data_IF_226951229568
#
_entry.id   IF_226951229568
#
_cell.length_a   1.000
_cell.length_b   1.000
_cell.length_c   1.000
_cell.angle_alpha   90.00
_cell.angle_beta   90.00
_cell.angle_gamma   90.00
#
_symmetry.space_group_name_H-M   'P 1'
#
loop_
_entity.id
_entity.type
_entity.pdbx_description
1 polymer ?
#
# COMPACT_ATOMS: atom_id res chain seq x y z
N UNK A 1 -50.85 61.54 4.40
CA UNK A 1 -50.13 61.27 5.31
C UNK A 1 -49.25 59.76 5.57
N UNK A 2 -48.59 59.46 4.65
CA UNK A 2 -48.22 57.78 4.49
C UNK A 2 -47.01 57.79 5.58
N UNK A 3 -46.03 56.90 6.18
CA UNK A 3 -45.47 56.49 6.49
C UNK A 3 -44.89 55.46 6.10
N UNK A 4 -43.59 55.34 5.29
CA UNK A 4 -42.54 54.86 4.72
C UNK A 4 -41.60 54.25 5.96
N UNK A 5 -41.21 53.12 6.08
CA UNK A 5 -40.24 52.42 7.52
C UNK A 5 -38.93 52.22 6.56
N UNK A 6 -38.19 52.76 7.48
CA UNK A 6 -36.72 52.92 6.81
C UNK A 6 -35.92 51.67 6.96
N UNK A 7 -35.65 50.41 6.51
CA UNK A 7 -34.92 49.13 6.07
C UNK A 7 -33.82 49.63 6.55
N UNK A 8 -32.91 49.37 8.00
CA UNK A 8 -31.35 49.57 7.94
C UNK A 8 -30.57 48.29 7.71
N UNK A 9 -30.27 48.04 6.25
CA UNK A 9 -29.33 46.94 5.90
C UNK A 9 -27.85 47.01 7.16
N UNK A 10 -27.94 46.12 8.21
CA UNK A 10 -26.47 45.86 8.16
C UNK A 10 -25.67 44.65 7.94
N UNK A 11 -24.80 44.53 6.80
CA UNK A 11 -23.55 44.18 6.40
C UNK A 11 -23.35 42.77 7.25
N UNK A 12 -23.50 41.62 6.65
CA UNK A 12 -22.65 40.65 7.74
C UNK A 12 -21.15 39.97 7.27
N UNK A 13 -20.80 40.36 8.29
CA UNK A 13 -19.29 39.60 8.20
C UNK A 13 -19.02 38.78 7.73
N UNK A 14 -18.27 38.70 6.44
CA UNK A 14 -17.88 37.48 5.57
C UNK A 14 -16.79 36.71 6.53
N UNK A 15 -17.05 36.08 7.26
CA UNK A 15 -16.00 34.81 7.66
C UNK A 15 -15.38 33.90 6.87
N UNK A 16 -14.46 34.74 6.09
CA UNK A 16 -13.72 33.18 5.34
C UNK A 16 -13.45 32.19 5.71
N UNK A 17 -13.42 31.22 6.18
CA UNK A 17 -12.59 30.18 6.78
C UNK A 17 -10.66 29.94 6.55
N UNK A 18 -10.28 30.05 7.58
CA UNK A 18 -8.83 30.26 7.49
C UNK A 18 -8.23 29.09 6.49
N UNK A 19 -7.35 29.53 5.92
CA UNK A 19 -6.15 28.10 4.79
C UNK A 19 -5.86 27.17 5.78
N UNK A 20 -6.07 25.68 5.42
CA UNK A 20 -5.65 24.61 6.05
C UNK A 20 -4.32 25.03 6.69
N UNK A 21 -4.04 25.16 7.85
CA UNK A 21 -2.73 25.14 8.36
C UNK A 21 -1.56 24.20 8.07
N UNK A 22 0.19 24.47 7.46
CA UNK A 22 0.82 23.37 6.74
C UNK A 22 1.53 22.95 8.06
N UNK A 23 0.49 22.06 9.01
CA UNK A 23 1.40 21.32 9.90
C UNK A 23 1.02 19.75 9.30
N UNK A 24 2.54 19.07 8.85
CA UNK A 24 2.55 17.90 8.65
C UNK A 24 1.88 16.99 9.31
N UNK A 25 1.18 15.81 9.19
CA UNK A 25 0.19 15.35 10.51
C UNK A 25 0.80 14.24 10.76
N UNK A 26 2.69 14.48 10.91
CA UNK A 26 3.50 13.33 11.32
C UNK A 26 3.35 13.11 13.62
N UNK A 27 2.91 13.91 14.00
CA UNK A 27 3.29 13.64 15.08
C UNK A 27 2.39 11.92 15.79
N UNK A 28 1.15 12.10 14.74
CA UNK A 28 0.83 10.97 15.18
C UNK A 28 1.14 9.74 14.77
N UNK A 29 1.90 9.40 13.76
CA UNK A 29 3.00 8.94 12.70
C UNK A 29 4.03 8.37 13.71
N UNK A 30 5.06 9.51 14.31
CA UNK A 30 5.76 9.05 14.96
C UNK A 30 5.53 8.29 16.36
N UNK A 31 4.46 8.12 17.18
CA UNK A 31 3.77 7.23 17.99
C UNK A 31 3.82 5.98 17.42
N UNK A 32 3.40 5.73 16.40
CA UNK A 32 2.97 4.68 15.76
C UNK A 32 4.38 3.94 14.92
N UNK A 33 5.21 4.39 14.94
CA UNK A 33 6.24 4.13 13.78
C UNK A 33 7.25 3.61 14.48
N UNK A 34 7.47 2.15 14.64
CA UNK A 34 8.77 1.75 15.56
C UNK A 34 9.89 1.31 14.44
N UNK A 35 10.95 1.61 14.42
CA UNK A 35 12.15 1.71 13.61
C UNK A 35 12.08 0.80 14.32
N UNK A 36 12.96 -0.42 13.66
CA UNK A 36 13.32 -1.97 13.55
C UNK A 36 14.83 -1.75 13.15
N UNK A 37 15.65 -1.66 13.53
CA UNK A 37 17.00 -1.15 13.54
C UNK A 37 17.84 -2.94 13.11
N UNK A 38 17.25 -3.64 12.76
CA UNK A 38 17.18 -5.12 12.15
C UNK A 38 17.08 -5.38 10.99
N UNK A 39 15.37 -4.45 10.66
CA UNK A 39 14.96 -3.95 9.20
C UNK A 39 15.54 -3.15 8.28
N UNK A 40 16.39 -2.13 9.07
CA UNK A 40 17.46 -1.17 8.42
C UNK A 40 18.42 -1.78 8.10
N UNK A 41 19.16 -2.76 8.49
CA UNK A 41 20.43 -3.13 8.75
C UNK A 41 20.16 -4.75 7.09
N UNK A 42 18.73 -5.11 7.31
CA UNK A 42 18.72 -5.98 6.33
C UNK A 42 17.86 -5.43 5.24
N UNK A 43 17.98 -4.08 5.12
CA UNK A 43 17.73 -3.31 3.93
C UNK A 43 19.04 -2.88 3.41
N UNK A 44 19.81 -2.56 4.06
CA UNK A 44 21.23 -1.70 3.73
C UNK A 44 22.07 -2.40 3.25
N UNK A 45 22.11 -3.68 4.34
CA UNK A 45 23.36 -4.66 4.11
C UNK A 45 22.84 -5.83 3.01
N UNK A 46 21.52 -5.94 2.98
CA UNK A 46 21.18 -7.21 2.09
C UNK A 46 20.82 -6.70 0.72
N UNK A 47 19.19 -6.13 1.15
CA UNK A 47 18.65 -5.55 0.04
C UNK A 47 19.07 -4.63 -0.93
N UNK A 48 19.48 -3.63 -0.62
CA UNK A 48 20.35 -2.86 -1.47
C UNK A 48 21.54 -3.25 -2.59
N UNK A 49 22.34 -3.84 -1.62
CA UNK A 49 23.35 -4.27 -2.65
C UNK A 49 22.99 -5.60 -3.34
N UNK A 50 21.75 -6.08 -3.30
CA UNK A 50 21.38 -7.37 -4.27
C UNK A 50 20.55 -6.47 -5.39
N UNK A 51 19.95 -5.73 -5.30
CA UNK A 51 19.09 -4.71 -6.07
C UNK A 51 20.30 -4.24 -7.43
N UNK A 52 21.61 -3.87 -6.82
CA UNK A 52 22.69 -3.26 -7.55
C UNK A 52 23.50 -4.24 -7.96
N UNK A 53 22.96 -5.63 -7.68
CA UNK A 53 24.04 -6.75 -8.77
C UNK A 53 23.03 -7.16 -9.81
N UNK A 54 21.72 -7.27 -9.76
CA UNK A 54 21.04 -7.45 -10.60
C UNK A 54 20.84 -6.60 -11.49
N UNK A 55 20.64 -5.21 -11.11
CA UNK A 55 20.97 -4.13 -12.05
C UNK A 55 22.03 -4.13 -13.12
N UNK A 56 23.20 -4.72 -12.69
CA UNK A 56 24.58 -4.80 -13.02
C UNK A 56 24.95 -6.08 -13.68
N UNK A 57 24.13 -6.92 -13.69
CA UNK A 57 24.40 -8.14 -14.20
C UNK A 57 23.62 -8.04 -16.09
N UNK A 58 24.93 -8.30 -16.76
CA UNK A 58 23.87 -8.00 -18.11
C UNK A 58 22.76 -9.39 -18.04
N UNK A 59 22.08 -8.64 -19.40
CA UNK A 59 20.93 -9.78 -19.28
C UNK A 59 21.07 -10.88 -19.61
N UNK A 60 20.36 -11.93 -18.89
CA UNK A 60 20.91 -13.46 -19.15
C UNK A 60 20.66 -14.02 -20.67
N UNK A 61 21.81 -14.42 -21.30
CA UNK A 61 21.38 -14.83 -22.56
C UNK A 61 20.48 -16.10 -22.75
N UNK A 62 20.10 -16.00 -22.06
CA UNK A 62 18.88 -17.04 -21.85
C UNK A 62 17.78 -17.75 -22.69
N UNK A 63 18.32 -18.60 -23.85
CA UNK A 63 17.48 -18.25 -25.35
C UNK A 63 16.33 -19.58 -24.92
N UNK A 64 16.49 -19.78 -23.85
CA UNK A 64 15.03 -20.39 -23.22
C UNK A 64 14.08 -19.85 -22.42
N UNK A 65 14.40 -18.62 -22.26
CA UNK A 65 13.79 -17.56 -21.78
C UNK A 65 12.24 -17.33 -22.38
N UNK A 66 10.79 -17.60 -22.22
CA UNK A 66 9.72 -17.09 -22.82
C UNK A 66 9.34 -15.33 -22.76
N UNK A 67 10.03 -14.91 -22.15
CA UNK A 67 9.57 -13.29 -21.94
C UNK A 67 11.14 -13.09 -22.77
N UNK A 68 10.57 -11.83 -23.38
CA UNK A 68 11.40 -11.11 -24.51
C UNK A 68 12.60 -9.86 -23.72
N UNK A 69 13.60 -10.35 -23.84
CA UNK A 69 14.34 -9.56 -23.19
C UNK A 69 14.12 -8.03 -23.33
N UNK A 70 14.53 -7.32 -22.08
CA UNK A 70 13.87 -5.62 -22.12
C UNK A 70 15.31 -4.93 -23.01
N UNK A 71 14.74 -4.66 -24.19
CA UNK A 71 15.81 -3.72 -25.39
C UNK A 71 16.47 -2.84 -24.79
N UNK A 72 17.66 -2.97 -24.93
CA UNK A 72 18.45 -2.35 -23.87
C UNK A 72 18.07 -0.36 -24.33
N UNK A 73 17.79 0.40 -23.10
CA UNK A 73 17.11 1.91 -23.17
C UNK A 73 18.56 2.43 -23.26
N UNK A 74 18.45 3.20 -23.99
CA UNK A 74 19.61 4.57 -24.66
C UNK A 74 19.78 4.64 -22.94
N UNK A 75 21.04 4.90 -22.54
CA UNK A 75 21.90 5.36 -21.05
C UNK A 75 21.36 6.57 -21.29
N UNK A 76 20.14 7.13 -20.06
CA UNK A 76 19.84 8.75 -20.56
C UNK A 76 21.23 9.15 -19.06
N UNK A 77 21.44 10.38 -19.52
CA UNK A 77 22.20 10.99 -18.52
C UNK A 77 21.84 10.97 -16.82
N UNK A 78 23.06 11.48 -16.10
CA UNK A 78 22.51 11.18 -14.79
C UNK A 78 22.00 12.10 -14.11
N UNK A 79 21.27 12.90 -14.63
CA UNK A 79 20.52 14.63 -14.21
C UNK A 79 18.95 14.45 -14.61
N UNK A 80 18.24 13.62 -14.90
CA UNK A 80 16.68 13.24 -15.06
C UNK A 80 16.05 12.42 -14.10
N UNK A 81 15.95 13.41 -13.08
CA UNK A 81 15.35 12.57 -11.83
C UNK A 81 14.15 12.77 -12.19
N UNK A 82 13.79 13.00 -12.71
CA UNK A 82 11.75 12.85 -13.24
C UNK A 82 11.79 11.29 -12.83
N UNK A 83 11.46 11.31 -11.43
CA UNK A 83 10.98 9.43 -11.27
C UNK A 83 9.56 9.32 -12.23
N UNK A 84 9.55 8.50 -12.47
CA UNK A 84 8.30 7.65 -12.88
C UNK A 84 7.09 7.96 -12.13
N UNK A 85 6.13 8.24 -12.41
CA UNK A 85 4.83 8.00 -11.77
C UNK A 85 4.16 6.71 -11.46
N UNK A 86 4.41 6.36 -10.30
CA UNK A 86 4.05 5.15 -9.42
C UNK A 86 2.54 4.94 -9.95
N UNK A 87 2.66 3.76 -10.85
CA UNK A 87 1.22 3.05 -11.52
C UNK A 87 0.28 2.57 -10.54
N UNK A 88 1.16 1.28 -9.98
CA UNK A 88 0.66 0.89 -8.83
C UNK A 88 1.08 0.59 -7.89
N UNK A 89 0.77 0.32 -6.23
CA UNK A 89 0.87 -0.05 -5.24
C UNK A 89 0.67 -1.00 -4.69
N UNK A 90 1.55 -1.91 -4.40
CA UNK A 90 1.00 -3.29 -3.72
C UNK A 90 1.38 -3.27 -2.22
N UNK A 91 0.32 -3.36 -1.37
CA UNK A 91 0.21 -3.01 -0.13
C UNK A 91 0.02 -4.81 0.66
N UNK A 92 0.84 -5.29 1.22
CA UNK A 92 0.59 -6.25 2.01
C UNK A 92 1.61 -6.12 3.54
N UNK A 93 0.25 -5.14 4.06
CA UNK A 93 0.92 -4.98 5.83
C UNK A 93 -0.27 -5.08 6.98
N UNK A 94 0.24 -5.29 8.31
CA UNK A 94 -1.12 -5.81 9.06
C UNK A 94 -0.39 -6.75 9.71
N UNK A 95 0.39 -7.78 9.23
CA UNK A 95 0.97 -9.19 9.74
C UNK A 95 1.52 -8.33 11.20
N UNK A 96 2.11 -7.50 11.30
CA UNK A 96 2.96 -7.16 12.20
C UNK A 96 2.03 -6.77 13.41
N UNK A 97 0.97 -6.18 13.07
CA UNK A 97 0.17 -5.98 14.00
C UNK A 97 -0.95 -6.54 14.58
N UNK A 98 -1.07 -7.66 14.05
CA UNK A 98 -1.99 -8.85 14.68
C UNK A 98 -0.99 -9.50 16.10
N UNK A 99 -2.11 -9.41 16.59
CA UNK A 99 -1.94 -10.08 18.24
C UNK A 99 -2.55 -11.22 18.74
N UNK A 100 -1.99 -12.50 19.57
CA UNK A 100 -2.59 -13.57 19.43
C UNK A 100 -3.87 -13.90 20.01
N UNK A 101 -4.04 -12.04 21.08
CA UNK A 101 -4.96 -12.22 21.76
C UNK A 101 -6.35 -11.61 20.46
N UNK A 102 -6.39 -10.39 20.68
CA UNK A 102 -7.27 -9.60 19.44
C UNK A 102 -6.97 -9.30 18.07
N UNK A 103 -6.13 -10.23 17.61
CA UNK A 103 -5.75 -9.64 16.25
C UNK A 103 -5.63 -8.81 15.97
N UNK A 104 -6.57 -7.97 14.75
CA UNK A 104 -6.19 -6.61 13.84
C UNK A 104 -7.01 -5.82 15.18
N UNK A 105 -6.29 -4.64 16.01
CA UNK A 105 -7.20 -3.81 16.38
C UNK A 105 -7.78 -2.84 16.41
N UNK A 106 -8.51 -2.18 16.04
CA UNK A 106 -9.53 -0.41 15.13
C UNK A 106 -8.69 0.62 14.79
N UNK A 107 -7.30 0.88 15.66
CA UNK A 107 -6.45 1.98 15.75
C UNK A 107 -5.84 1.46 14.79
N UNK A 108 -5.40 -0.02 14.41
CA UNK A 108 -4.91 -0.24 13.17
C UNK A 108 -5.21 -0.09 11.93
N UNK A 109 -6.54 -0.41 11.87
CA UNK A 109 -7.35 -0.67 10.82
C UNK A 109 -7.85 1.07 10.34
N UNK A 110 -7.80 1.58 11.85
CA UNK A 110 -7.74 3.30 10.85
C UNK A 110 -6.21 3.73 10.45
N UNK A 111 -5.43 3.34 11.11
CA UNK A 111 -4.02 3.86 10.55
C UNK A 111 -3.31 3.22 9.17
N UNK A 112 -4.13 1.81 8.73
CA UNK A 112 -4.01 1.35 7.42
C UNK A 112 -5.25 2.17 6.11
N UNK A 113 -6.33 2.55 6.98
CA UNK A 113 -7.11 3.14 6.25
C UNK A 113 -6.37 4.82 5.34
N UNK A 114 -5.84 5.16 6.38
CA UNK A 114 -4.85 6.72 5.98
C UNK A 114 -4.05 5.86 4.80
N UNK A 115 -3.35 5.07 5.77
CA UNK A 115 -2.53 4.37 4.78
C UNK A 115 -3.03 4.86 2.59
N UNK A 116 -3.43 3.69 3.00
CA UNK A 116 -4.31 3.17 1.44
C UNK A 116 -4.99 4.80 0.75
N UNK A 117 -5.44 5.46 1.67
CA UNK A 117 -6.07 6.97 1.36
C UNK A 117 -4.82 7.57 0.81
N UNK A 118 -3.63 7.77 1.37
CA UNK A 118 -2.24 8.47 1.40
C UNK A 118 -1.90 8.59 -0.23
N UNK A 119 -1.30 6.93 -0.62
CA UNK A 119 -1.05 6.50 -1.18
C UNK A 119 -1.79 6.99 -2.92
N UNK A 120 -3.07 6.56 -2.80
CA UNK A 120 -3.98 7.35 -3.64
C UNK A 120 -3.78 8.64 -3.88
N UNK A 121 -3.43 9.94 -3.25
CA UNK A 121 -3.03 10.94 -3.45
C UNK A 121 -1.93 11.31 -3.80
N UNK A 122 -0.81 10.39 -3.99
CA UNK A 122 0.76 10.50 -3.50
C UNK A 122 0.91 10.75 -5.30
N UNK A 123 -0.01 10.64 -6.62
CA UNK A 123 -0.22 11.00 -7.76
C UNK A 123 -1.23 11.94 -8.16
N UNK A 124 -0.91 13.21 -7.95
CA UNK A 124 -1.80 14.10 -7.74
C UNK A 124 -2.54 14.91 -9.99
N UNK A 125 -0.96 14.61 -10.51
CA UNK A 125 -1.30 14.93 -12.07
C UNK A 125 -1.52 14.09 -13.03
N UNK A 126 -2.80 13.76 -12.81
CA UNK A 126 -3.42 12.99 -14.04
C UNK A 126 -3.03 11.13 -14.45
N UNK A 127 -2.27 10.80 -13.63
CA UNK A 127 -2.37 9.47 -13.63
C UNK A 127 -2.63 8.70 -12.65
N UNK A 128 -3.65 7.32 -13.66
CA UNK A 128 -4.23 6.74 -13.14
C UNK A 128 -3.33 5.96 -12.02
N UNK A 129 -3.08 6.34 -10.67
CA UNK A 129 -2.50 5.38 -9.66
C UNK A 129 -3.52 4.14 -9.10
N UNK A 130 -3.22 2.96 -9.17
CA UNK A 130 -4.06 2.25 -8.33
C UNK A 130 -3.44 1.33 -7.43
N UNK A 131 -4.13 0.98 -6.33
CA UNK A 131 -3.61 0.33 -5.10
C UNK A 131 -4.20 -1.33 -5.22
N UNK A 132 -2.69 -2.23 -5.20
CA UNK A 132 -4.01 -3.37 -4.59
C UNK A 132 -3.18 -3.85 -3.65
N UNK A 133 -4.49 -3.69 -2.40
CA UNK A 133 -4.40 -4.71 -1.43
C UNK A 133 -4.46 -6.15 -1.25
N UNK A 134 -3.21 -6.64 -0.65
CA UNK A 134 -3.22 -8.06 -0.36
C UNK A 134 -3.38 -8.03 0.88
N UNK A 135 -5.09 -9.62 1.32
CA UNK A 135 -4.99 -10.16 2.42
C UNK A 135 -3.85 -10.30 3.53
N UNK A 136 -3.86 -10.92 4.72
CA UNK A 136 -3.26 -11.57 5.63
C UNK A 136 -3.03 -12.41 5.05
N UNK A 137 -1.91 -13.52 5.19
CA UNK A 137 -1.35 -14.93 5.37
C UNK A 137 -1.70 -15.28 6.77
N UNK A 138 -2.26 -16.23 7.04
CA UNK A 138 -2.54 -17.38 7.98
C UNK A 138 -1.38 -17.20 9.08
N UNK A 139 -1.04 -17.50 10.66
CA UNK A 139 0.07 -17.58 11.18
C UNK A 139 0.39 -18.53 12.35
N UNK A 140 1.34 -19.40 12.55
CA UNK A 140 1.20 -20.62 13.60
C UNK A 140 0.99 -20.21 15.01
N UNK A 141 0.94 -18.86 15.42
CA UNK A 141 0.98 -18.11 16.79
C UNK A 141 -0.58 -17.59 16.32
N UNK A 142 -0.91 -17.42 15.99
CA UNK A 142 -2.38 -16.26 15.81
C UNK A 142 -3.59 -17.37 15.01
N UNK A 143 -4.48 -17.49 15.67
CA UNK A 143 -5.83 -18.53 15.81
C UNK A 143 -6.01 -17.83 14.24
N UNK A 144 -6.23 -18.96 13.11
CA UNK A 144 -7.36 -18.35 12.05
C UNK A 144 -8.82 -17.46 11.82
N UNK A 145 -9.17 -17.70 13.18
CA UNK A 145 -10.21 -17.04 13.30
C UNK A 145 -9.51 -14.88 13.57
N UNK A 146 -9.01 -15.16 13.98
CA UNK A 146 -8.56 -13.60 14.60
C UNK A 146 -7.77 -13.32 13.05
N UNK A 147 -7.11 -13.58 12.35
CA UNK A 147 -6.57 -13.24 10.84
C UNK A 147 -7.71 -13.36 9.77
N UNK A 148 -8.81 -14.11 9.99
CA UNK A 148 -10.43 -14.05 9.42
C UNK A 148 -10.95 -12.66 9.46
N UNK A 149 -10.67 -12.32 10.92
CA UNK A 149 -11.68 -11.26 11.44
C UNK A 149 -10.56 -9.83 10.74
N UNK A 150 -9.50 -10.24 11.02
CA UNK A 150 -8.47 -9.14 10.72
C UNK A 150 -8.93 -8.41 9.04
N UNK A 151 -9.42 -9.63 8.07
CA UNK A 151 -9.05 -9.67 6.62
C UNK A 151 -10.20 -9.24 6.27
N UNK A 152 -11.85 -9.48 6.99
CA UNK A 152 -12.83 -8.84 6.64
C UNK A 152 -12.76 -7.68 7.27
N UNK A 153 -12.06 -7.01 8.41
CA UNK A 153 -12.21 -4.90 8.59
C UNK A 153 -11.31 -5.06 7.41
N UNK A 154 -9.84 -4.99 6.80
CA UNK A 154 -9.26 -4.78 5.89
C UNK A 154 -10.08 -5.05 4.34
N UNK A 155 -11.03 -6.13 4.25
CA UNK A 155 -12.03 -5.71 2.83
C UNK A 155 -13.47 -5.02 3.53
N UNK A 156 -13.27 -4.58 4.41
CA UNK A 156 -14.46 -3.07 4.80
C UNK A 156 -13.89 -2.03 4.50
N UNK A 157 -13.05 -1.87 5.13
CA UNK A 157 -11.84 -0.77 4.55
C UNK A 157 -11.63 -0.46 2.97
N UNK A 158 -11.70 -1.10 1.99
CA UNK A 158 -11.32 -1.48 0.81
C UNK A 158 -12.54 -1.07 -0.11
N UNK A 159 -13.88 -1.66 0.59
CA UNK A 159 -15.06 -1.48 -0.06
C UNK A 159 -15.20 0.44 0.15
N UNK A 160 -15.29 0.67 1.44
CA UNK A 160 -15.72 2.31 1.62
C UNK A 160 -14.60 2.88 0.53
N UNK A 161 -13.33 2.33 0.41
CA UNK A 161 -12.44 2.80 -0.60
C UNK A 161 -12.44 3.02 -1.77
N UNK A 162 -13.52 1.90 -2.32
CA UNK A 162 -13.41 1.63 -3.69
C UNK A 162 -14.98 2.66 -3.49
N UNK A 163 -16.04 3.04 -2.80
CA UNK A 163 -17.17 3.48 -3.39
C UNK A 163 -16.62 4.84 -3.10
N UNK A 164 -15.26 5.39 -2.44
CA UNK A 164 -15.06 6.72 -2.75
C UNK A 164 -14.16 6.88 -4.10
N UNK A 165 -13.07 6.35 -4.52
CA UNK A 165 -12.16 6.67 -5.22
C UNK A 165 -12.50 5.64 -6.35
N UNK A 166 -13.81 4.74 -6.60
CA UNK A 166 -13.38 3.94 -7.67
C UNK A 166 -13.00 2.28 -7.71
N UNK A 167 -14.01 1.40 -7.90
CA UNK A 167 -13.16 -0.15 -7.59
C UNK A 167 -12.31 -0.54 -8.81
N UNK A 168 -11.92 0.23 -9.24
CA UNK A 168 -10.81 0.23 -10.37
C UNK A 168 -9.38 0.54 -9.85
N UNK A 169 -9.52 1.60 -8.98
CA UNK A 169 -8.48 2.17 -8.20
C UNK A 169 -7.70 1.51 -7.07
N UNK A 170 -9.42 0.91 -6.44
CA UNK A 170 -8.52 0.32 -4.91
C UNK A 170 -9.20 -1.64 -5.38
N UNK A 171 -8.02 -2.31 -5.49
CA UNK A 171 -8.18 -3.74 -5.68
C UNK A 171 -7.83 -4.51 -4.25
N UNK A 172 -8.53 -5.40 -4.21
CA UNK A 172 -8.41 -6.99 -3.05
C UNK A 172 -8.11 -7.71 -3.65
N UNK A 173 -6.42 -8.37 -3.30
CA UNK A 173 -6.45 -9.81 -3.41
C UNK A 173 -6.52 -10.64 -2.16
N UNK A 174 -7.50 -11.65 -2.17
CA UNK A 174 -7.21 -12.47 -1.25
C UNK A 174 -6.11 -13.24 -0.37
N UNK A 175 -5.65 -13.37 0.77
CA UNK A 175 -4.80 -14.21 1.13
C UNK A 175 -4.81 -15.26 -0.15
N UNK A 176 -3.02 -15.60 -0.44
CA UNK A 176 -3.07 -17.20 -1.92
C UNK A 176 -3.57 -18.49 -0.80
N UNK A 177 -4.75 -18.19 -1.82
CA UNK A 177 -5.59 -20.45 -1.07
C UNK A 177 -4.69 -21.50 -0.80
N UNK A 178 -3.39 -21.22 -1.74
CA UNK A 178 -2.58 -22.46 -2.07
C UNK A 178 -1.85 -22.67 -0.18
N UNK A 179 -1.68 -21.62 0.19
CA UNK A 179 -0.50 -21.33 1.37
C UNK A 179 -1.36 -21.93 2.78
N UNK A 180 -0.80 -22.87 2.96
CA UNK A 180 -0.90 -23.51 4.23
C UNK A 180 0.37 -22.98 5.07
N UNK A 181 0.01 -23.04 6.73
CA UNK A 181 0.88 -22.59 7.36
C UNK A 181 1.64 -23.98 8.09
N UNK A 182 0.89 -24.95 7.66
CA UNK A 182 2.10 -26.43 8.84
C UNK A 182 3.30 -26.39 7.15
N UNK A 183 3.06 -26.53 5.64
CA UNK A 183 3.64 -27.04 4.90
C UNK A 183 4.58 -25.14 4.70
N UNK A 184 3.92 -24.58 4.57
CA UNK A 184 4.78 -23.30 3.95
C UNK A 184 5.41 -21.64 4.34
N UNK A 185 5.13 -21.99 5.98
CA UNK A 185 6.28 -21.38 6.86
C UNK A 185 7.34 -21.93 7.27
N UNK A 186 7.93 -21.01 7.61
CA UNK A 186 10.03 -21.17 7.95
C UNK A 186 9.37 -21.41 9.57
N UNK A 187 9.05 -19.93 9.95
CA UNK A 187 8.74 -19.58 10.98
C UNK A 187 7.21 -20.22 11.53
N UNK A 188 7.13 -18.71 12.49
CA UNK A 188 5.69 -18.54 12.61
C UNK A 188 4.52 -17.90 11.49
N UNK A 189 5.58 -16.59 10.49
CA UNK A 189 4.73 -15.86 9.67
C UNK A 189 5.47 -15.84 8.61
N UNK A 190 6.75 -16.19 8.56
CA UNK A 190 7.62 -15.72 7.38
C UNK A 190 7.20 -17.45 6.38
N UNK A 191 6.83 -16.71 5.09
CA UNK A 191 7.00 -18.44 3.82
C UNK A 191 8.38 -18.60 3.26
N UNK A 192 8.22 -19.85 3.16
CA UNK A 192 9.12 -20.64 2.23
C UNK A 192 9.40 -20.59 0.98
N UNK A 193 10.24 -20.92 0.43
CA UNK A 193 10.54 -20.66 -1.04
C UNK A 193 8.80 -21.14 -2.06
N UNK A 194 8.79 -22.31 -1.28
CA UNK A 194 7.41 -22.86 -2.53
C UNK A 194 5.80 -21.82 -1.86
N UNK A 195 6.04 -21.24 -0.53
CA UNK A 195 4.83 -20.42 -0.25
C UNK A 195 4.66 -19.11 -1.02
N UNK A 196 6.33 -18.79 -0.90
CA UNK A 196 6.26 -17.57 -1.96
C UNK A 196 5.97 -17.67 -3.49
N UNK A 197 5.82 -18.93 -3.94
CA UNK A 197 5.91 -19.38 -5.36
C UNK A 197 4.50 -19.10 -5.79
N UNK A 198 3.83 -19.91 -4.56
CA UNK A 198 2.23 -19.84 -4.94
C UNK A 198 1.25 -18.60 -4.21
N UNK A 199 2.78 -17.89 -3.64
CA UNK A 199 1.99 -16.80 -3.82
C UNK A 199 2.07 -15.34 -4.91
N UNK A 200 3.23 -15.80 -5.37
CA UNK A 200 3.74 -14.85 -6.88
C UNK A 200 2.63 -15.66 -7.50
N UNK A 201 1.89 -16.48 -8.04
CA UNK A 201 1.29 -16.91 -8.89
C UNK A 201 0.31 -16.10 -8.65
N UNK A 202 -0.19 -16.27 -8.03
CA UNK A 202 -1.99 -15.35 -7.35
C UNK A 202 -1.42 -13.84 -7.83
N UNK A 203 0.04 -13.16 -6.76
CA UNK A 203 -0.11 -11.71 -7.58
C UNK A 203 0.68 -11.15 -8.34
N UNK A 204 1.21 -11.92 -9.08
CA UNK A 204 1.62 -11.35 -10.44
C UNK A 204 0.24 -11.20 -11.57
N UNK A 205 -0.37 -12.38 -11.67
CA UNK A 205 -1.46 -12.08 -12.68
C UNK A 205 -2.49 -10.40 -12.31
N UNK A 206 -2.79 -10.75 -10.87
CA UNK A 206 -3.48 -9.00 -10.50
C UNK A 206 -2.74 -7.98 -10.36
N UNK A 207 -1.18 -8.26 -10.70
CA UNK A 207 -0.46 -6.81 -10.45
C UNK A 207 -0.34 -6.19 -12.13
N UNK A 208 -0.39 -7.77 -13.05
CA UNK A 208 -0.47 -7.17 -14.38
C UNK A 208 -1.53 -7.01 -15.10
N UNK A 209 -2.38 -7.33 -14.55
CA UNK A 209 -3.82 -6.70 -14.85
C UNK A 209 -4.55 -5.23 -14.63
N UNK A 210 -3.59 -4.81 -13.52
CA UNK A 210 -3.99 -3.45 -12.76
C UNK A 210 -2.89 -2.43 -13.74
N UNK A 211 -2.14 -3.20 -14.34
CA UNK A 211 -1.08 -2.23 -15.41
C UNK A 211 -1.46 -2.08 -16.71
N UNK A 212 -2.39 -3.33 -17.36
CA UNK A 212 -2.83 -3.08 -18.48
C UNK A 212 -1.55 -3.70 -19.28
#
# INVERSE_FOLDING_TARGET
MADTPQTNSQSAPSTSPPPPSPHPPFPALRSIAKFKARSHATSKDIHIPLLHQIQSQPPANDNNNPYPSPTPTPKKSPTDTSRLPVRVWVVQVGTNNLTVKTGLGERDVDAWEVLVETLLGVNPTGGECKVLVTGLFYRKDVSGELVDQANGKIRAVVKRLQEKYGADRVVCLAPAAGVKTEEHLVDHVHLNLEGYQLWMAELFPAVNALLG
#
